data_IF_571789033178
#
_entry.id   IF_571789033178
#
_cell.length_a   1.000
_cell.length_b   1.000
_cell.length_c   1.000
_cell.angle_alpha   90.00
_cell.angle_beta   90.00
_cell.angle_gamma   90.00
#
_symmetry.space_group_name_H-M   'P 1'
#
loop_
_entity.id
_entity.type
_entity.pdbx_description
1 polymer ?
#
# COMPACT_ATOMS: atom_id res chain seq x y z
N UNK A 1 25.46 -26.16 -26.78
CA UNK A 1 24.69 -26.74 -26.38
C UNK A 1 23.17 -24.95 -25.95
N UNK A 2 22.28 -25.21 -26.78
CA UNK A 2 21.40 -24.06 -26.51
C UNK A 2 20.65 -23.51 -25.55
N UNK A 3 20.91 -22.43 -24.65
CA UNK A 3 20.05 -22.27 -23.58
C UNK A 3 18.97 -21.68 -23.89
N UNK A 4 17.97 -22.08 -25.13
CA UNK A 4 16.49 -22.08 -25.71
C UNK A 4 15.69 -22.73 -25.11
N UNK A 5 15.67 -23.40 -24.57
CA UNK A 5 14.52 -24.79 -23.98
C UNK A 5 13.81 -24.62 -22.77
N UNK A 6 14.05 -22.96 -21.90
CA UNK A 6 13.62 -23.39 -20.51
C UNK A 6 12.16 -22.68 -19.75
N UNK A 7 11.74 -22.56 -21.38
CA UNK A 7 9.91 -22.12 -21.21
C UNK A 7 9.23 -23.52 -22.29
N UNK A 8 8.13 -23.99 -21.21
CA UNK A 8 6.84 -24.89 -22.24
C UNK A 8 6.45 -23.92 -23.10
N UNK A 9 6.63 -24.61 -24.63
CA UNK A 9 6.23 -23.74 -25.81
C UNK A 9 4.64 -23.65 -25.69
N UNK A 10 4.12 -24.04 -24.73
CA UNK A 10 2.52 -24.22 -24.98
C UNK A 10 2.06 -23.95 -23.72
N UNK A 11 1.03 -23.16 -23.44
CA UNK A 11 0.10 -22.58 -21.81
C UNK A 11 0.13 -24.28 -21.27
N UNK A 12 0.28 -24.06 -20.05
CA UNK A 12 0.18 -25.44 -18.84
C UNK A 12 -1.20 -24.48 -18.44
N UNK A 13 -2.46 -25.65 -18.99
CA UNK A 13 -3.53 -25.65 -19.17
C UNK A 13 -3.90 -26.36 -17.92
N UNK A 14 -4.18 -25.45 -16.42
CA UNK A 14 -4.37 -26.53 -15.04
C UNK A 14 -6.06 -26.95 -15.04
N UNK A 15 -5.89 -27.99 -16.36
CA UNK A 15 -7.57 -28.63 -16.06
C UNK A 15 -7.73 -29.65 -15.09
N UNK A 16 -7.32 -29.64 -14.06
CA UNK A 16 -8.04 -30.26 -12.85
C UNK A 16 -6.88 -29.56 -11.46
N UNK A 17 -8.00 -28.70 -10.76
CA UNK A 17 -7.93 -28.13 -9.39
C UNK A 17 -8.17 -28.98 -8.08
N UNK A 18 -7.79 -29.21 -7.36
CA UNK A 18 -8.15 -30.25 -6.27
C UNK A 18 -9.13 -29.19 -5.46
N UNK A 19 -9.65 -29.45 -4.51
CA UNK A 19 -10.50 -28.53 -3.76
C UNK A 19 -10.18 -27.28 -3.41
N UNK A 20 -9.68 -26.74 -3.90
CA UNK A 20 -8.66 -25.86 -4.11
C UNK A 20 -9.93 -24.13 -4.48
N UNK A 21 -10.73 -24.55 -5.52
CA UNK A 21 -11.61 -24.05 -6.21
C UNK A 21 -12.83 -23.81 -5.33
N UNK A 22 -13.15 -24.80 -4.34
CA UNK A 22 -13.81 -24.28 -3.33
C UNK A 22 -13.66 -23.22 -2.06
N UNK A 23 -11.87 -23.29 -1.56
CA UNK A 23 -11.48 -22.56 -1.36
C UNK A 23 -11.80 -20.97 -1.63
N UNK A 24 -11.05 -20.87 -2.71
CA UNK A 24 -11.03 -19.42 -3.87
C UNK A 24 -12.85 -18.93 -3.68
N UNK A 25 -13.36 -20.03 -3.92
CA UNK A 25 -15.13 -19.08 -4.37
C UNK A 25 -15.14 -19.01 -2.68
N UNK A 26 -15.41 -19.98 -1.62
CA UNK A 26 -15.83 -19.13 -0.38
C UNK A 26 -14.52 -17.85 -0.03
N UNK A 27 -13.59 -18.06 -0.30
CA UNK A 27 -12.73 -16.65 0.45
C UNK A 27 -13.22 -15.53 -0.69
N UNK A 28 -13.00 -15.46 -1.83
CA UNK A 28 -13.85 -14.58 -2.70
C UNK A 28 -15.73 -14.28 -2.45
N UNK A 29 -16.31 -15.15 -1.95
CA UNK A 29 -17.82 -14.88 -1.25
C UNK A 29 -17.03 -13.91 -0.02
N UNK A 30 -16.09 -14.17 1.09
CA UNK A 30 -16.03 -14.03 2.43
C UNK A 30 -15.47 -12.12 2.10
N UNK A 31 -14.40 -12.26 0.94
CA UNK A 31 -14.03 -11.26 0.64
C UNK A 31 -14.88 -10.13 0.00
N UNK A 32 -15.88 -10.54 -0.78
CA UNK A 32 -16.98 -9.39 -0.93
C UNK A 32 -17.64 -9.09 -0.25
N UNK A 33 -18.31 -9.79 0.66
CA UNK A 33 -18.92 -9.48 1.91
C UNK A 33 -17.90 -8.47 3.31
N UNK A 34 -16.67 -8.64 3.23
CA UNK A 34 -15.80 -7.59 3.54
C UNK A 34 -15.99 -6.58 2.90
N UNK A 35 -15.51 -6.50 1.55
CA UNK A 35 -15.85 -4.76 0.77
C UNK A 35 -16.96 -4.60 0.97
N UNK A 36 -18.26 -4.89 1.13
CA UNK A 36 -19.42 -4.33 1.75
C UNK A 36 -19.45 -3.74 2.78
N UNK A 37 -18.92 -3.55 3.75
CA UNK A 37 -18.71 -3.38 5.36
C UNK A 37 -17.82 -1.95 5.05
N UNK A 38 -17.22 -1.41 4.32
CA UNK A 38 -16.32 -0.52 4.48
C UNK A 38 -16.77 1.29 3.44
N UNK A 39 -16.62 1.96 3.99
CA UNK A 39 -17.20 3.10 3.42
C UNK A 39 -16.02 3.70 2.26
N UNK A 40 -16.75 3.99 1.06
CA UNK A 40 -16.14 4.61 -0.12
C UNK A 40 -15.92 5.73 -0.40
N UNK A 41 -15.22 6.83 -0.60
CA UNK A 41 -15.34 8.23 -1.03
C UNK A 41 -14.45 8.42 -2.31
N UNK A 42 -14.64 9.28 -2.98
CA UNK A 42 -14.00 9.62 -4.46
C UNK A 42 -13.75 11.35 -3.85
N UNK A 43 -12.07 10.94 -4.71
CA UNK A 43 -11.42 12.34 -4.15
C UNK A 43 -10.38 12.13 -6.05
N UNK A 44 -10.59 13.86 -6.59
CA UNK A 44 -10.09 14.02 -7.75
C UNK A 44 -8.63 13.92 -7.46
N UNK A 45 -7.55 13.47 -8.44
CA UNK A 45 -6.00 13.34 -8.53
C UNK A 45 -5.81 14.69 -8.63
N UNK A 46 -5.82 15.54 -9.05
CA UNK A 46 -5.30 16.92 -8.51
C UNK A 46 -5.30 17.57 -7.57
N UNK A 47 -6.73 17.45 -6.70
CA UNK A 47 -6.70 17.30 -5.09
C UNK A 47 -5.87 16.44 -3.90
N UNK A 48 -5.45 15.38 -4.65
CA UNK A 48 -4.81 14.70 -4.18
C UNK A 48 -3.22 15.40 -4.08
N UNK A 49 -3.01 15.73 -5.74
CA UNK A 49 -1.35 16.64 -5.71
C UNK A 49 -1.46 17.43 -5.01
N UNK A 50 -2.26 18.43 -5.02
CA UNK A 50 -2.45 19.65 -3.85
C UNK A 50 -2.42 19.29 -2.32
N UNK A 51 -2.79 18.47 -2.20
CA UNK A 51 -2.77 18.04 -0.39
C UNK A 51 -1.02 17.39 -0.22
N UNK A 52 -0.76 16.58 -0.97
CA UNK A 52 0.85 15.94 -1.35
C UNK A 52 2.23 17.34 -1.02
N UNK A 53 1.39 18.83 -1.65
CA UNK A 53 1.67 19.84 -1.53
C UNK A 53 3.29 19.53 -2.72
N UNK A 54 4.67 20.16 -1.98
CA UNK A 54 5.73 20.47 -2.90
C UNK A 54 6.83 18.89 -2.76
N UNK A 55 5.96 18.14 -2.38
CA UNK A 55 6.79 16.48 -2.98
C UNK A 55 6.48 16.14 -4.44
N UNK A 56 7.91 15.79 -4.73
CA UNK A 56 7.39 15.09 -6.34
C UNK A 56 6.44 14.12 -6.03
N UNK A 57 5.61 14.23 -6.83
CA UNK A 57 4.53 12.90 -7.04
C UNK A 57 3.72 13.16 -8.41
N UNK A 58 3.85 11.76 -8.62
CA UNK A 58 3.36 10.91 -9.83
C UNK A 58 1.60 9.97 -9.25
N UNK A 59 0.60 11.13 -9.77
CA UNK A 59 -0.85 10.37 -9.63
C UNK A 59 -1.44 10.01 -10.63
N UNK A 60 -1.77 8.75 -11.37
CA UNK A 60 -1.70 8.21 -12.78
C UNK A 60 -3.22 7.99 -12.76
N UNK A 61 -4.07 7.65 -11.56
CA UNK A 61 -5.04 8.06 -12.04
C UNK A 61 -5.66 8.99 -11.58
N UNK A 62 -7.16 9.85 -12.24
CA UNK A 62 -7.95 10.67 -12.71
C UNK A 62 -8.77 10.91 -11.06
N UNK A 63 -9.30 9.87 -10.76
CA UNK A 63 -10.07 9.52 -9.44
C UNK A 63 -9.12 8.50 -8.37
N UNK A 64 -9.15 8.82 -6.92
CA UNK A 64 -8.85 8.61 -6.29
C UNK A 64 -9.95 7.95 -4.87
N UNK A 65 -10.42 6.47 -4.96
CA UNK A 65 -11.13 5.77 -3.84
C UNK A 65 -10.78 5.24 -2.62
N UNK A 66 -11.17 6.24 -1.90
CA UNK A 66 -10.40 6.38 -0.19
C UNK A 66 -11.25 5.57 0.70
N UNK A 67 -10.77 6.10 1.88
CA UNK A 67 -12.06 5.07 3.23
C UNK A 67 -12.01 5.97 4.24
N UNK A 68 -12.97 5.72 5.23
CA UNK A 68 -12.47 6.57 6.22
C UNK A 68 -11.78 5.60 7.96
N UNK A 69 -10.92 5.82 8.31
CA UNK A 69 -10.43 6.06 9.84
C UNK A 69 -10.45 4.47 9.90
N UNK A 70 -11.87 3.83 10.17
CA UNK A 70 -12.19 2.92 10.86
C UNK A 70 -12.12 1.97 10.22
N UNK A 71 -12.68 2.10 8.60
CA UNK A 71 -12.55 0.69 7.52
C UNK A 71 -11.30 1.00 7.03
N UNK A 72 -10.19 1.70 7.43
CA UNK A 72 -8.73 1.49 7.34
C UNK A 72 -8.10 0.56 8.36
N UNK A 73 -8.64 0.77 9.29
CA UNK A 73 -8.01 0.01 10.61
C UNK A 73 -8.58 -1.29 10.45
N UNK A 74 -9.71 -1.49 10.01
CA UNK A 74 -10.38 -3.08 9.56
C UNK A 74 -9.39 -4.16 8.37
N UNK A 75 -9.07 -3.26 7.25
CA UNK A 75 -8.62 -3.73 6.75
C UNK A 75 -7.10 -4.04 6.58
N UNK A 76 -6.49 -2.78 7.50
CA UNK A 76 -5.04 -2.92 8.04
C UNK A 76 -5.29 -4.67 8.90
N UNK A 77 -6.27 -4.83 10.01
CA UNK A 77 -6.24 -6.41 10.67
C UNK A 77 -5.98 -6.95 9.68
N UNK A 78 -7.22 -7.05 9.26
CA UNK A 78 -6.85 -8.17 8.29
C UNK A 78 -5.81 -8.37 7.13
N UNK A 79 -5.01 -7.50 7.14
CA UNK A 79 -3.47 -7.50 6.26
C UNK A 79 -2.82 -8.90 6.54
N UNK A 80 -2.18 -8.94 6.07
CA UNK A 80 -0.89 -9.92 6.08
C UNK A 80 0.49 -9.87 5.73
N UNK A 81 0.98 -8.37 5.04
CA UNK A 81 1.65 -8.07 4.79
C UNK A 81 2.87 -8.26 5.72
N UNK A 82 2.37 -7.55 7.31
CA UNK A 82 3.59 -7.68 8.06
C UNK A 82 3.89 -8.51 8.47
N UNK A 83 3.21 -10.17 7.76
CA UNK A 83 3.60 -11.54 8.53
C UNK A 83 4.85 -11.94 7.90
N UNK A 84 5.10 -11.27 6.29
CA UNK A 84 6.46 -11.42 5.71
C UNK A 84 7.32 -11.49 6.34
N UNK A 85 8.54 -12.40 6.05
CA UNK A 85 9.47 -12.49 6.07
C UNK A 85 10.61 -11.21 5.64
N UNK A 86 10.98 -10.44 6.35
CA UNK A 86 12.47 -9.09 5.58
C UNK A 86 13.55 -10.36 4.93
N UNK A 87 13.34 -9.82 4.19
CA UNK A 87 14.75 -10.65 2.96
C UNK A 87 15.45 -9.51 2.58
N UNK A 88 17.03 -8.77 2.66
CA UNK A 88 17.55 -7.91 2.54
C UNK A 88 18.07 -7.99 0.32
N UNK A 89 17.30 -7.43 -0.19
CA UNK A 89 17.87 -7.34 -1.23
C UNK A 89 16.78 -7.61 -2.40
N UNK A 90 15.62 -8.58 -1.38
CA UNK A 90 14.97 -9.39 -2.22
C UNK A 90 13.11 -9.39 -1.72
N UNK A 91 13.10 -9.23 -0.14
CA UNK A 91 12.03 -8.43 -0.38
C UNK A 91 12.31 -7.74 1.16
N UNK A 92 12.27 -6.74 1.09
CA UNK A 92 12.02 -5.05 1.86
C UNK A 92 11.55 -4.73 1.99
N UNK A 93 12.21 -3.36 2.43
CA UNK A 93 10.98 -2.09 2.60
C UNK A 93 10.10 -1.75 1.49
N UNK A 94 10.72 -1.72 -0.09
CA UNK A 94 9.50 -1.18 -1.30
C UNK A 94 8.81 -1.93 -1.34
N UNK A 95 9.11 -3.12 -1.28
CA UNK A 95 8.76 -5.00 -1.34
C UNK A 95 7.21 -5.15 -0.53
N UNK A 96 7.63 -4.68 0.87
CA UNK A 96 6.49 -4.19 1.70
C UNK A 96 5.48 -3.27 1.19
N UNK A 97 5.58 -2.36 1.06
CA UNK A 97 5.06 -1.13 0.64
C UNK A 97 4.54 -1.67 -0.26
N UNK A 98 4.92 -1.64 -1.69
CA UNK A 98 4.07 -2.42 -2.75
C UNK A 98 3.24 -3.24 -2.74
N UNK A 99 3.42 -4.16 -1.80
CA UNK A 99 2.66 -5.25 -1.33
C UNK A 99 1.42 -5.20 -0.78
N UNK A 100 1.24 -4.24 0.37
CA UNK A 100 0.39 -3.90 0.86
C UNK A 100 -0.69 -3.08 0.27
N UNK A 101 0.06 -2.04 -0.74
CA UNK A 101 -0.40 -1.38 -2.15
C UNK A 101 -1.65 -2.33 -2.94
N UNK A 102 -0.64 -3.36 -3.43
CA UNK A 102 -1.38 -4.49 -4.42
C UNK A 102 -2.61 -5.32 -3.74
N UNK A 103 -2.42 -5.32 -1.78
CA UNK A 103 -3.45 -5.75 -1.40
C UNK A 103 -4.88 -4.77 -1.37
N UNK A 104 -4.37 -3.72 -1.05
CA UNK A 104 -5.86 -2.32 -0.94
C UNK A 104 -6.55 -2.56 -2.03
N UNK A 105 -5.21 -2.34 -3.46
CA UNK A 105 -6.34 -2.17 -5.04
C UNK A 105 -7.23 -3.72 -4.64
N UNK A 106 -6.60 -4.91 -4.84
CA UNK A 106 -6.85 -5.70 -5.53
C UNK A 106 -8.04 -6.14 -4.34
N UNK A 107 -7.55 -6.33 -2.83
CA UNK A 107 -8.98 -7.02 -2.03
C UNK A 107 -9.53 -5.97 -1.83
N UNK A 108 -9.86 -4.65 -1.61
CA UNK A 108 -10.42 -3.77 -1.28
C UNK A 108 -11.08 -2.79 -2.39
N UNK A 109 -10.39 -2.74 -3.62
CA UNK A 109 -11.13 -2.01 -4.41
C UNK A 109 -11.22 -0.19 -4.20
N UNK A 110 -9.54 0.03 -3.35
CA UNK A 110 -9.31 1.15 -3.25
C UNK A 110 -8.17 1.46 -3.75
N UNK A 111 -7.65 2.67 -4.43
CA UNK A 111 -6.37 3.15 -4.76
C UNK A 111 -6.30 4.26 -3.87
N UNK A 112 -6.44 4.56 -2.93
CA UNK A 112 -6.06 5.31 -1.36
C UNK A 112 -4.70 5.06 -0.82
N UNK A 113 -3.70 4.42 -1.71
CA UNK A 113 -2.24 4.32 -0.84
C UNK A 113 -1.65 4.21 -2.23
N UNK A 114 -0.35 5.23 -1.75
CA UNK A 114 0.27 5.79 -2.51
C UNK A 114 1.92 5.16 -1.97
N UNK A 115 3.01 4.65 -2.82
CA UNK A 115 4.49 4.41 -2.36
C UNK A 115 5.01 5.87 -2.10
N UNK A 116 5.28 6.23 -0.89
CA UNK A 116 6.78 7.13 -1.21
C UNK A 116 8.19 6.44 -0.77
N UNK A 117 8.97 7.17 -1.17
CA UNK A 117 10.45 7.04 -1.21
C UNK A 117 11.32 8.25 -0.42
N UNK A 118 11.83 8.36 -0.17
CA UNK A 118 12.54 9.33 1.26
C UNK A 118 13.82 8.36 1.62
N UNK A 119 13.85 9.68 2.62
CA UNK A 119 14.89 9.76 3.66
C UNK A 119 14.36 9.55 5.22
N UNK A 120 14.48 8.86 5.87
CA UNK A 120 14.45 9.08 7.66
C UNK A 120 15.66 9.52 8.07
N UNK A 121 15.03 10.44 9.10
CA UNK A 121 16.24 11.23 9.98
C UNK A 121 16.11 11.53 11.02
N UNK A 122 16.56 11.43 11.71
CA UNK A 122 17.10 11.67 12.89
C UNK A 122 17.16 13.02 13.90
N UNK A 123 15.82 13.36 14.65
CA UNK A 123 15.10 14.80 14.74
C UNK A 123 15.94 15.18 15.70
N UNK A 124 16.78 14.72 16.63
CA UNK A 124 17.97 14.70 17.55
C UNK A 124 18.97 15.83 16.81
N UNK A 125 19.54 15.03 15.33
CA UNK A 125 20.77 15.29 15.20
C UNK A 125 20.19 15.91 14.03
N UNK A 126 19.14 16.03 13.26
CA UNK A 126 18.47 16.42 11.83
C UNK A 126 19.55 15.68 10.68
N UNK A 127 20.29 14.49 10.54
CA UNK A 127 20.89 14.02 9.94
C UNK A 127 20.50 12.52 9.51
N UNK A 128 20.38 12.55 7.93
CA UNK A 128 19.69 11.07 7.59
C UNK A 128 20.35 10.08 7.61
N UNK A 129 19.47 8.69 8.99
CA UNK A 129 20.14 7.81 8.89
C UNK A 129 20.04 6.94 7.72
N UNK A 130 19.17 6.91 6.71
CA UNK A 130 18.71 5.80 5.97
C UNK A 130 17.61 6.30 4.85
N UNK A 131 17.81 5.62 3.71
CA UNK A 131 16.73 5.67 2.96
C UNK A 131 15.56 4.76 2.92
N UNK A 132 14.53 5.24 2.90
CA UNK A 132 13.59 4.09 3.37
C UNK A 132 11.90 4.00 2.25
N UNK A 133 11.47 3.12 1.69
CA UNK A 133 10.08 3.37 1.08
C UNK A 133 8.89 2.83 2.51
N UNK A 134 7.82 3.34 2.33
CA UNK A 134 6.70 3.53 3.09
C UNK A 134 5.15 3.80 2.59
N UNK A 135 4.10 3.58 2.89
CA UNK A 135 3.15 4.22 2.26
C UNK A 135 2.31 5.03 2.38
N UNK A 136 1.83 6.02 1.70
CA UNK A 136 1.02 7.65 2.28
C UNK A 136 -0.12 6.70 2.03
N UNK A 137 -1.44 7.31 2.86
CA UNK A 137 -2.33 7.17 3.01
C UNK A 137 -3.53 8.25 2.73
N UNK A 138 -4.32 8.38 1.67
CA UNK A 138 -5.84 9.46 2.35
C UNK A 138 -6.65 8.62 3.05
N UNK A 139 -6.98 8.75 4.24
CA UNK A 139 -8.26 8.78 4.83
C UNK A 139 -9.18 9.93 5.21
N UNK A 140 -10.12 9.20 6.01
CA UNK A 140 -11.22 10.28 6.17
C UNK A 140 -12.83 10.18 5.38
N UNK A 141 -13.38 11.27 5.32
CA UNK A 141 -14.82 11.78 4.47
C UNK A 141 -14.69 12.64 3.80
N UNK A 142 -15.79 13.20 3.01
CA UNK A 142 -15.55 13.86 2.10
C UNK A 142 -15.52 15.76 2.60
N UNK A 143 -15.70 16.11 3.90
CA UNK A 143 -15.15 16.52 4.82
C UNK A 143 -13.69 16.99 5.42
N UNK A 144 -13.01 15.78 6.08
CA UNK A 144 -12.23 15.86 7.29
C UNK A 144 -10.91 14.80 6.87
N UNK A 145 -11.10 14.68 4.91
CA UNK A 145 -9.78 14.06 4.75
C UNK A 145 -8.59 13.98 5.17
N UNK A 146 -7.77 13.59 5.50
CA UNK A 146 -6.31 13.38 5.55
C UNK A 146 -5.08 13.08 5.12
N UNK A 147 -3.79 13.24 5.27
CA UNK A 147 -2.96 12.48 4.58
C UNK A 147 -2.28 11.78 5.94
N UNK A 148 -1.86 10.50 5.65
CA UNK A 148 -1.22 9.58 6.87
C UNK A 148 -0.30 8.62 6.33
N UNK A 149 1.31 8.74 6.99
CA UNK A 149 2.10 8.42 6.56
C UNK A 149 1.78 6.69 7.36
N UNK A 150 2.06 5.59 6.51
CA UNK A 150 1.79 4.47 7.21
C UNK A 150 2.84 3.26 7.17
N UNK A 151 3.17 2.38 7.85
CA UNK A 151 5.01 1.78 8.17
C UNK A 151 4.20 0.16 7.95
N UNK A 152 4.17 -0.45 6.81
CA UNK A 152 3.21 -1.85 6.40
C UNK A 152 4.01 -2.64 7.21
N UNK A 153 5.00 -2.75 7.68
CA UNK A 153 5.87 -3.84 8.19
C UNK A 153 5.77 -3.76 9.71
N UNK A 154 5.17 -2.56 10.86
CA UNK A 154 5.27 -2.20 11.43
C UNK A 154 3.27 -2.05 11.97
N UNK A 155 2.92 -1.98 10.90
CA UNK A 155 1.27 -1.17 11.02
C UNK A 155 1.40 -0.33 11.93
N UNK A 156 1.96 0.92 11.25
CA UNK A 156 1.72 1.84 11.68
C UNK A 156 1.59 3.03 11.15
N UNK A 157 0.58 3.78 11.63
CA UNK A 157 -0.18 5.05 11.35
C UNK A 157 0.55 6.20 11.81
N UNK A 158 0.47 7.39 11.05
CA UNK A 158 1.33 8.51 11.64
C UNK A 158 0.51 9.62 10.47
N UNK A 159 0.58 11.04 11.26
CA UNK A 159 0.23 11.80 10.50
C UNK A 159 0.89 12.50 9.38
N UNK A 160 0.78 12.72 8.33
CA UNK A 160 1.67 13.30 7.41
C UNK A 160 2.48 14.38 7.65
N UNK A 161 1.84 15.42 8.20
CA UNK A 161 2.76 16.97 8.50
C UNK A 161 3.09 16.47 9.22
N UNK A 162 3.61 15.40 10.41
CA UNK A 162 4.60 15.33 11.42
C UNK A 162 4.70 13.56 11.72
N UNK A 163 5.18 12.92 10.54
CA UNK A 163 5.45 11.39 10.43
C UNK A 163 6.55 10.99 11.24
N UNK A 164 6.49 10.98 12.66
CA UNK A 164 7.68 10.64 13.28
C UNK A 164 7.46 9.53 14.56
N UNK A 165 8.54 8.31 14.33
CA UNK A 165 8.61 7.02 15.09
C UNK A 165 9.83 7.52 16.33
N UNK A 166 9.21 7.56 17.51
CA UNK A 166 10.49 7.19 18.38
C UNK A 166 10.99 8.82 18.13
N UNK A 167 12.54 8.72 17.71
CA UNK A 167 13.23 10.01 16.88
C UNK A 167 13.57 9.97 15.71
N UNK A 168 12.85 9.51 14.91
CA UNK A 168 13.15 9.08 13.92
C UNK A 168 11.88 10.09 12.71
N UNK A 169 12.14 11.10 12.04
CA UNK A 169 11.22 11.50 11.14
C UNK A 169 11.20 11.27 9.88
N UNK A 170 10.13 10.73 8.92
CA UNK A 170 9.95 10.05 7.61
C UNK A 170 9.83 11.75 6.77
N UNK A 171 10.71 11.72 5.80
CA UNK A 171 11.11 12.83 4.79
C UNK A 171 10.60 12.38 3.30
N UNK A 172 9.72 12.19 2.54
CA UNK A 172 9.28 11.65 1.16
C UNK A 172 10.25 12.75 0.59
N UNK A 173 10.55 12.21 -0.49
CA UNK A 173 11.43 12.62 -1.52
C UNK A 173 10.67 12.70 -2.68
N UNK A 174 9.44 11.57 -3.22
CA UNK A 174 9.05 10.67 -4.09
C UNK A 174 7.64 10.22 -3.99
N UNK A 175 6.62 10.36 -4.50
CA UNK A 175 5.27 9.87 -3.91
C UNK A 175 4.73 9.28 -5.30
N UNK A 176 4.48 7.93 -5.26
CA UNK A 176 4.04 6.72 -6.61
C UNK A 176 2.69 7.01 -5.96
N UNK A 177 1.43 7.11 -6.88
CA UNK A 177 0.46 6.80 -6.49
C UNK A 177 -0.71 6.55 -7.96
N UNK A 178 -1.24 4.88 -7.64
CA UNK A 178 -1.92 4.44 -8.82
C UNK A 178 -3.05 3.57 -8.46
#
# INVERSE_FOLDING_TARGET
>A
MNKRDKYPSSPIVFSSLPPYEYFLIDLGKNLLKARANITRYELDSGRLSEMLGDVENYVFDNKIIYTDYDSFMYIVKKDWTNRMKFYEEAFDCDNFATAFIAHINEVWALNNVGLAVGKVVDINTNQPRFVHAWDVVLLGDNDTKKLFVFEPQAKILMPYDNPVINTLRYVPETILWW
#
